data_IF_504003447853
#
_entry.id   IF_504003447853
#
_cell.length_a   1.000
_cell.length_b   1.000
_cell.length_c   1.000
_cell.angle_alpha   90.00
_cell.angle_beta   90.00
_cell.angle_gamma   90.00
#
_symmetry.space_group_name_H-M   'P 1'
#
loop_
_entity.id
_entity.type
_entity.pdbx_description
1 polymer ?
#
# COMPACT_ATOMS: atom_id res chain seq x y z
N UNK A 1 4.99 -7.68 -0.05
CA UNK A 1 6.23 -7.89 0.09
C UNK A 1 6.85 -8.74 0.28
N UNK A 2 6.46 -10.01 0.61
CA UNK A 2 6.82 -11.47 0.68
C UNK A 2 7.32 -12.14 -1.10
N UNK A 3 6.82 -11.24 -1.88
CA UNK A 3 6.58 -11.58 -3.59
C UNK A 3 7.84 -10.63 -3.61
N UNK A 4 7.98 -9.75 -3.65
CA UNK A 4 8.96 -8.92 -3.65
C UNK A 4 10.30 -9.21 -3.03
N UNK A 5 10.74 -9.87 -1.78
CA UNK A 5 11.46 -10.62 -1.34
C UNK A 5 12.09 -11.76 -2.23
N UNK A 6 10.32 -12.63 -2.63
CA UNK A 6 11.24 -14.05 -3.70
C UNK A 6 11.97 -13.45 -4.94
N UNK A 7 11.42 -12.77 -5.32
CA UNK A 7 12.47 -11.72 -6.52
C UNK A 7 13.67 -12.13 -5.99
N UNK A 8 14.15 -11.36 -5.01
CA UNK A 8 15.54 -11.05 -4.81
C UNK A 8 16.66 -12.25 -4.71
N UNK A 9 15.63 -13.29 -3.72
CA UNK A 9 16.48 -14.40 -3.27
C UNK A 9 16.62 -15.85 -4.48
N UNK A 10 14.86 -15.50 -5.44
CA UNK A 10 15.20 -16.63 -6.55
C UNK A 10 15.99 -16.54 -7.50
N UNK A 11 16.46 -17.14 -7.31
CA UNK A 11 17.67 -18.34 -8.45
C UNK A 11 16.76 -18.12 -9.95
N UNK A 12 17.53 -18.31 -10.71
CA UNK A 12 16.71 -19.02 -12.28
C UNK A 12 16.20 -19.99 -12.39
N UNK A 13 16.05 -21.09 -11.63
CA UNK A 13 15.77 -22.67 -11.70
C UNK A 13 14.54 -22.19 -10.63
N UNK A 14 14.67 -21.68 -9.54
CA UNK A 14 13.31 -21.04 -8.68
C UNK A 14 12.31 -20.79 -9.49
N UNK A 15 12.88 -19.58 -10.01
CA UNK A 15 11.74 -18.58 -10.53
C UNK A 15 10.94 -19.23 -11.33
N UNK A 16 11.42 -20.12 -12.51
CA UNK A 16 10.73 -21.20 -13.27
C UNK A 16 9.81 -21.91 -12.74
N UNK A 17 9.94 -22.17 -11.83
CA UNK A 17 9.36 -23.54 -11.07
C UNK A 17 8.11 -22.71 -10.03
N UNK A 18 8.44 -21.21 -9.43
CA UNK A 18 7.23 -20.70 -8.83
C UNK A 18 6.36 -19.65 -9.33
N UNK A 19 7.35 -19.17 -10.53
CA UNK A 19 7.05 -17.82 -11.00
C UNK A 19 5.23 -18.30 -11.23
N UNK A 20 4.82 -19.15 -12.37
CA UNK A 20 3.23 -19.20 -12.90
C UNK A 20 2.15 -19.43 -11.46
N UNK A 21 2.29 -20.37 -10.13
CA UNK A 21 1.71 -20.77 -9.34
C UNK A 21 1.78 -20.23 -8.50
N UNK A 22 2.79 -20.31 -7.52
CA UNK A 22 2.96 -19.71 -5.78
C UNK A 22 2.98 -18.09 -6.32
N UNK A 23 3.62 -17.40 -7.28
CA UNK A 23 3.42 -15.89 -7.15
C UNK A 23 2.03 -15.63 -7.81
N UNK A 24 1.25 -16.38 -8.31
CA UNK A 24 0.02 -16.07 -9.16
C UNK A 24 -1.05 -16.02 -7.74
N UNK A 25 -0.78 -17.18 -6.97
CA UNK A 25 -1.36 -17.25 -5.69
C UNK A 25 -1.50 -16.47 -4.45
N UNK A 26 -0.36 -16.00 -4.42
CA UNK A 26 0.25 -15.13 -3.85
C UNK A 26 -0.18 -13.64 -3.87
N UNK A 27 -0.21 -13.34 -5.38
CA UNK A 27 -1.30 -11.85 -5.65
C UNK A 27 -2.44 -12.29 -5.96
N UNK A 28 -3.40 -13.05 -5.88
CA UNK A 28 -5.01 -13.13 -5.98
C UNK A 28 -4.97 -13.02 -4.53
N UNK A 29 -4.72 -13.94 -3.19
CA UNK A 29 -4.82 -13.67 -2.03
C UNK A 29 -4.61 -12.23 -1.72
N UNK A 30 -3.26 -11.79 -1.93
CA UNK A 30 -3.24 -10.13 -1.86
C UNK A 30 -4.10 -9.11 -2.53
N UNK A 31 -5.03 -9.50 -3.57
CA UNK A 31 -5.87 -8.69 -4.09
C UNK A 31 -7.19 -8.95 -3.17
N UNK A 32 -7.46 -10.13 -3.24
CA UNK A 32 -8.66 -10.56 -1.86
C UNK A 32 -8.63 -9.56 -0.87
N UNK A 33 -7.49 -9.92 -0.22
CA UNK A 33 -7.52 -9.02 0.79
C UNK A 33 -7.25 -7.59 0.93
N UNK A 34 -7.01 -7.29 -0.21
CA UNK A 34 -6.93 -5.56 -0.55
C UNK A 34 -8.83 -5.35 -0.81
N UNK A 35 -9.43 -5.96 -1.45
CA UNK A 35 -10.51 -5.95 -1.91
C UNK A 35 -11.86 -5.65 0.01
N UNK A 36 -11.39 -6.26 0.93
CA UNK A 36 -12.15 -6.84 1.80
C UNK A 36 -11.66 -5.00 2.70
N UNK A 37 -10.15 -5.02 2.46
CA UNK A 37 -9.94 -3.55 3.09
C UNK A 37 -10.21 -2.79 2.57
N UNK A 38 -10.43 -2.67 1.15
CA UNK A 38 -10.64 -1.60 0.59
C UNK A 38 -12.88 -0.85 0.98
N UNK A 39 -13.42 -2.09 1.00
CA UNK A 39 -14.55 -2.68 1.24
C UNK A 39 -14.94 -2.19 2.83
N UNK A 40 -14.01 -2.24 3.76
CA UNK A 40 -14.17 -2.24 5.20
C UNK A 40 -13.71 -0.62 5.47
N UNK A 41 -12.92 -0.14 4.91
CA UNK A 41 -12.46 1.43 4.72
C UNK A 41 -13.14 2.12 3.86
N UNK A 42 -14.12 1.77 3.40
CA UNK A 42 -15.33 2.62 2.43
C UNK A 42 -16.80 2.44 3.14
N UNK A 43 -16.83 1.47 3.81
CA UNK A 43 -18.11 1.31 5.01
C UNK A 43 -17.31 1.93 6.49
N UNK A 44 -16.45 1.93 6.17
CA UNK A 44 -15.77 2.40 8.02
C UNK A 44 -15.93 3.88 7.81
N UNK A 45 -15.83 4.73 6.57
CA UNK A 45 -15.61 5.65 6.42
C UNK A 45 -17.12 6.56 6.17
N UNK A 46 -18.09 5.86 5.90
CA UNK A 46 -19.74 6.65 5.49
C UNK A 46 -19.99 6.25 6.84
N UNK A 47 -19.84 5.38 7.94
CA UNK A 47 -20.25 4.90 9.03
C UNK A 47 -19.51 5.96 9.88
N UNK A 48 -18.22 6.64 9.68
CA UNK A 48 -17.99 7.33 10.77
C UNK A 48 -18.08 8.65 10.47
N UNK A 49 -18.74 9.30 8.86
CA UNK A 49 -19.70 10.40 8.73
C UNK A 49 -20.98 10.50 8.93
N UNK A 50 -21.95 9.34 9.28
CA UNK A 50 -22.73 9.32 10.28
C UNK A 50 -22.75 9.97 11.71
N UNK A 51 -21.81 9.12 12.40
CA UNK A 51 -21.07 9.27 13.47
C UNK A 51 -20.89 10.77 13.55
N UNK A 52 -20.12 11.32 12.72
CA UNK A 52 -19.35 13.31 13.07
C UNK A 52 -20.87 13.87 12.82
N UNK A 53 -21.78 12.99 12.36
CA UNK A 53 -23.19 14.28 12.28
C UNK A 53 -23.37 14.20 13.28
N UNK A 54 -23.69 12.92 14.18
CA UNK A 54 -24.51 12.88 15.67
C UNK A 54 -23.57 13.73 16.56
N UNK A 55 -22.30 13.67 16.19
CA UNK A 55 -21.43 14.08 17.59
C UNK A 55 -21.05 15.96 17.34
N UNK A 56 -20.85 16.25 15.87
CA UNK A 56 -20.47 17.76 15.34
C UNK A 56 -21.58 18.37 14.68
N UNK A 57 -22.92 17.37 14.75
CA UNK A 57 -23.71 18.68 13.74
C UNK A 57 -23.38 18.55 12.35
N UNK A 58 -22.27 17.35 11.82
CA UNK A 58 -22.05 18.03 10.44
C UNK A 58 -21.55 16.58 9.46
N UNK A 59 -21.75 16.55 8.71
CA UNK A 59 -21.02 15.00 8.09
C UNK A 59 -19.94 14.47 7.17
N UNK A 60 -19.42 15.86 7.03
CA UNK A 60 -18.21 15.92 6.55
C UNK A 60 -17.41 17.38 6.98
N UNK A 61 -16.54 17.75 8.12
CA UNK A 61 -15.55 18.97 7.81
C UNK A 61 -14.08 18.66 7.59
N UNK A 62 -14.14 18.03 6.11
CA UNK A 62 -12.51 18.23 5.87
C UNK A 62 -11.50 18.07 6.79
N UNK A 63 -11.03 17.92 8.23
CA UNK A 63 -10.44 17.32 9.05
C UNK A 63 -9.31 16.57 8.20
N UNK A 64 -8.29 16.83 8.92
CA UNK A 64 -7.24 16.05 8.47
C UNK A 64 -7.24 14.25 8.65
N UNK A 65 -7.86 14.28 9.38
CA UNK A 65 -8.32 12.11 9.33
C UNK A 65 -9.27 11.94 8.67
N UNK A 66 -10.47 12.55 8.15
CA UNK A 66 -11.26 13.02 7.09
C UNK A 66 -10.84 12.36 5.96
N UNK A 67 -10.20 13.82 5.62
CA UNK A 67 -9.21 13.86 4.25
C UNK A 67 -8.64 12.27 4.24
N UNK A 68 -7.45 11.97 4.91
CA UNK A 68 -6.82 11.08 4.71
C UNK A 68 -7.15 10.00 4.59
N UNK A 69 -8.20 9.81 4.93
CA UNK A 69 -9.26 8.65 5.07
C UNK A 69 -9.95 8.37 3.71
N UNK A 70 -10.43 9.28 3.04
CA UNK A 70 -10.63 9.76 1.99
C UNK A 70 -9.54 9.13 0.78
N UNK A 71 -8.32 9.68 1.17
CA UNK A 71 -7.03 9.75 0.44
C UNK A 71 -6.55 7.92 0.20
N UNK A 72 -6.86 7.36 1.57
CA UNK A 72 -6.50 5.91 1.62
C UNK A 72 -7.34 5.21 0.82
N UNK A 73 -8.77 5.63 0.74
CA UNK A 73 -9.97 4.97 -0.29
C UNK A 73 -9.17 5.18 -1.34
N UNK A 74 -9.41 5.83 -2.40
CA UNK A 74 -8.66 6.22 -3.26
C UNK A 74 -7.29 5.61 -3.94
N UNK A 75 -6.09 6.10 -2.84
CA UNK A 75 -4.74 4.86 -3.12
C UNK A 75 -5.44 3.73 -3.04
N UNK A 76 -5.94 3.02 -2.25
CA UNK A 76 -6.38 1.17 -2.52
C UNK A 76 -7.03 0.93 -3.79
N UNK A 77 -8.04 1.85 -3.99
CA UNK A 77 -9.01 1.70 -5.12
C UNK A 77 -7.91 1.89 -6.97
N UNK A 78 -6.86 2.62 -6.26
CA UNK A 78 -6.00 2.85 -7.56
C UNK A 78 -4.71 1.31 -7.98
N UNK A 79 -4.42 1.06 -6.72
CA UNK A 79 -3.72 -0.12 -6.49
C UNK A 79 -4.61 -1.16 -7.17
N UNK A 80 -6.07 -1.68 -7.28
CA UNK A 80 -6.65 -2.70 -7.55
C UNK A 80 -6.83 -2.92 -8.98
N UNK A 81 -7.39 -0.99 -9.48
CA UNK A 81 -7.51 -0.74 -10.89
C UNK A 81 -6.71 -0.63 -11.63
N UNK A 82 -4.95 -0.47 -11.47
CA UNK A 82 -3.63 -1.29 -11.73
C UNK A 82 -4.01 -2.49 -12.55
N UNK A 83 -4.01 -3.40 -12.10
CA UNK A 83 -4.78 -4.68 -12.42
C UNK A 83 -5.49 -4.31 -13.59
N UNK A 84 -6.15 -3.89 -14.27
CA UNK A 84 -7.29 -3.69 -15.31
C UNK A 84 -6.46 -2.58 -16.53
N UNK A 85 -5.48 -2.44 -15.92
CA UNK A 85 -4.74 -1.44 -16.93
C UNK A 85 -3.73 -2.19 -17.96
N UNK A 86 -3.41 -2.22 -19.09
CA UNK A 86 -2.48 -3.36 -19.95
C UNK A 86 -0.92 -2.93 -19.36
N UNK A 87 -0.14 -1.93 -19.53
CA UNK A 87 0.66 -1.25 -19.28
C UNK A 87 0.90 -1.46 -17.63
N UNK A 88 -0.47 -1.40 -16.75
CA UNK A 88 -0.10 -1.72 -15.30
C UNK A 88 0.37 -3.18 -14.27
N UNK A 89 -0.42 -3.99 -15.04
CA UNK A 89 -0.92 -4.91 -15.09
C UNK A 89 0.12 -5.86 -14.70
N UNK A 90 2.01 -5.77 -14.35
CA UNK A 90 2.76 -6.63 -14.16
C UNK A 90 2.69 -7.09 -12.62
N UNK A 91 2.25 -8.20 -12.07
CA UNK A 91 2.73 -8.54 -10.79
C UNK A 91 4.24 -8.01 -10.09
N UNK A 92 4.66 -7.90 -10.54
CA UNK A 92 5.59 -6.68 -9.77
C UNK A 92 5.56 -5.90 -9.54
N UNK A 93 4.93 -4.70 -10.28
CA UNK A 93 4.35 -3.66 -10.65
C UNK A 93 2.92 -3.49 -9.33
N UNK A 94 2.16 -4.31 -9.28
CA UNK A 94 1.19 -4.46 -8.23
C UNK A 94 1.90 -5.24 -6.48
N UNK A 95 2.61 -5.27 -7.28
CA UNK A 95 3.71 -5.64 -5.55
C UNK A 95 3.90 -4.49 -5.09
N UNK A 96 4.64 -3.42 -5.58
CA UNK A 96 5.68 -1.99 -4.98
C UNK A 96 4.09 -1.70 -4.92
N UNK A 97 3.37 -1.52 -5.94
CA UNK A 97 2.54 -0.46 -5.71
C UNK A 97 1.05 -0.38 -4.07
N UNK A 98 1.10 -1.96 -4.00
CA UNK A 98 0.23 -2.18 -2.87
C UNK A 98 1.47 -1.93 -1.20
N UNK A 99 2.64 -2.30 -1.59
CA UNK A 99 3.71 -2.32 -0.66
C UNK A 99 3.69 -0.35 0.12
N UNK A 100 3.71 0.39 -1.59
CA UNK A 100 3.67 1.59 -0.62
C UNK A 100 2.24 2.50 -0.91
N UNK A 101 1.20 2.05 -1.11
CA UNK A 101 -0.33 1.82 -0.79
C UNK A 101 -0.42 1.84 0.98
N UNK A 102 0.06 1.04 1.32
CA UNK A 102 0.25 0.82 3.18
C UNK A 102 1.00 2.16 4.00
N UNK A 103 1.86 3.00 3.06
CA UNK A 103 1.87 3.95 3.78
C UNK A 103 0.90 5.59 4.17
N UNK A 104 -0.22 4.69 2.94
CA UNK A 104 -0.89 5.73 3.27
C UNK A 104 -2.42 5.63 4.74
N UNK A 105 -2.15 4.44 4.55
CA UNK A 105 -2.81 3.71 6.09
C UNK A 105 -2.00 3.73 6.92
N UNK A 106 -0.42 3.97 7.01
CA UNK A 106 0.56 4.64 7.92
C UNK A 106 0.22 6.02 8.62
N UNK A 107 -0.60 7.38 7.28
CA UNK A 107 -0.12 8.65 7.45
C UNK A 107 -1.72 8.52 8.00
N UNK A 108 -2.60 7.94 7.85
CA UNK A 108 -4.06 8.23 8.68
C UNK A 108 -4.27 7.94 10.02
N UNK A 109 -3.62 7.02 10.15
CA UNK A 109 -3.14 6.12 11.68
C UNK A 109 -2.35 7.25 12.50
N UNK A 110 -1.03 7.32 12.19
CA UNK A 110 0.08 8.00 12.61
C UNK A 110 0.44 9.43 12.59
N UNK A 111 0.39 9.42 11.05
CA UNK A 111 0.59 10.84 10.65
C UNK A 111 -0.28 12.12 11.07
N UNK A 112 -1.58 11.84 10.83
CA UNK A 112 -2.49 12.54 10.94
C UNK A 112 -2.28 12.97 12.59
N UNK A 113 -2.04 12.24 13.61
CA UNK A 113 -2.78 12.15 14.77
C UNK A 113 -1.22 12.78 15.52
N UNK A 114 -0.13 12.68 15.01
CA UNK A 114 1.30 13.49 15.53
C UNK A 114 1.60 14.52 15.06
N UNK A 115 0.76 14.61 13.33
CA UNK A 115 1.59 15.73 12.88
C UNK A 115 0.73 16.80 12.17
N UNK A 116 -0.67 16.30 12.19
CA UNK A 116 -1.61 17.37 11.80
C UNK A 116 -2.74 18.10 12.69
N UNK A 117 -3.00 19.24 12.98
CA UNK A 117 -3.94 19.79 14.31
C UNK A 117 -5.14 19.45 13.65
N UNK A 118 -6.30 19.07 14.22
CA UNK A 118 -7.67 18.69 13.76
C UNK A 118 -8.39 18.56 15.20
N UNK A 119 -9.51 18.12 14.92
CA UNK A 119 -10.75 18.42 15.68
C UNK A 119 -10.72 16.90 16.68
N UNK A 120 -9.75 15.79 16.08
CA UNK A 120 -9.02 15.13 16.17
C UNK A 120 -7.94 14.62 16.84
N UNK A 121 -7.22 15.58 16.88
CA UNK A 121 -5.42 15.75 17.61
C UNK A 121 -5.41 15.38 19.13
N UNK A 122 -5.43 14.07 19.49
CA UNK A 122 -5.04 13.99 20.76
C UNK A 122 -3.35 14.27 21.28
N UNK A 123 -2.50 14.77 20.34
CA UNK A 123 -1.13 15.13 20.56
C UNK A 123 -1.12 16.58 20.73
N UNK A 124 -1.67 16.77 21.66
CA UNK A 124 -2.00 18.62 21.84
C UNK A 124 -0.45 19.30 22.75
N UNK A 125 0.42 18.44 21.86
CA UNK A 125 2.03 18.87 22.21
C UNK A 125 3.11 19.16 21.54
N UNK A 126 4.12 19.93 21.31
CA UNK A 126 5.54 19.65 20.61
C UNK A 126 5.65 19.03 19.34
N UNK A 127 5.32 18.54 18.18
CA UNK A 127 5.97 18.03 17.08
C UNK A 127 7.03 17.00 17.17
N UNK A 128 6.36 16.05 17.73
CA UNK A 128 6.94 14.82 18.16
C UNK A 128 8.53 14.79 16.98
N UNK A 129 9.58 14.73 17.00
CA UNK A 129 10.18 14.44 15.82
C UNK A 129 9.67 13.20 15.23
N UNK A 130 10.03 13.00 14.00
CA UNK A 130 9.26 12.05 13.28
C UNK A 130 10.75 10.69 13.80
N UNK A 131 10.15 9.67 14.37
CA UNK A 131 10.66 8.73 14.77
C UNK A 131 11.88 8.33 13.78
N UNK A 132 13.30 8.33 13.67
CA UNK A 132 14.17 7.71 13.08
C UNK A 132 13.44 6.66 12.13
N UNK A 133 13.14 5.43 12.76
CA UNK A 133 12.41 3.97 11.92
C UNK A 133 11.51 4.57 11.05
N UNK A 134 10.75 5.37 11.17
CA UNK A 134 9.92 5.99 9.56
C UNK A 134 10.73 6.52 7.76
N UNK A 135 11.70 6.64 8.15
CA UNK A 135 12.99 7.05 7.25
C UNK A 135 13.68 6.23 7.40
N UNK A 136 13.93 5.56 8.09
CA UNK A 136 14.98 3.63 7.57
C UNK A 136 13.68 2.93 7.01
N UNK A 137 12.31 2.72 7.60
CA UNK A 137 11.01 2.27 6.81
C UNK A 137 11.06 2.25 5.41
N UNK A 138 11.02 4.33 5.07
CA UNK A 138 10.65 4.28 3.70
C UNK A 138 11.75 3.97 2.77
N UNK A 139 13.05 4.03 3.35
CA UNK A 139 14.82 4.11 2.73
C UNK A 139 14.66 2.36 2.66
N UNK A 140 14.09 1.62 3.32
CA UNK A 140 14.08 -0.01 2.89
C UNK A 140 13.13 -0.17 1.73
N UNK A 141 11.83 0.06 1.70
CA UNK A 141 11.12 0.11 1.02
C UNK A 141 11.65 0.77 -0.89
N UNK A 142 12.18 1.65 -0.68
CA UNK A 142 12.48 2.15 -1.58
C UNK A 142 14.40 1.22 -2.63
N UNK A 143 14.95 0.83 -1.31
CA UNK A 143 15.81 -0.04 -1.70
C UNK A 143 15.31 -1.33 -2.29
N UNK A 144 14.30 -1.46 -1.67
CA UNK A 144 13.65 -3.02 -1.71
C UNK A 144 12.85 -3.08 -3.33
N UNK A 145 12.15 -2.25 -3.49
CA UNK A 145 11.79 -2.04 -4.69
C UNK A 145 12.96 -2.09 -5.96
N UNK A 146 13.92 -1.01 -5.88
CA UNK A 146 15.06 -1.29 -6.23
C UNK A 146 16.01 -2.31 -7.04
N UNK A 147 16.19 -2.52 -5.70
CA UNK A 147 16.81 -4.26 -6.13
C UNK A 147 15.83 -5.24 -6.58
N UNK A 148 14.78 -5.01 -6.22
CA UNK A 148 13.37 -6.37 -7.03
C UNK A 148 13.82 -5.75 -7.93
N UNK A 149 12.86 -4.67 -8.30
CA UNK A 149 13.15 -4.38 -9.89
C UNK A 149 14.38 -4.59 -10.94
N UNK A 150 15.84 -4.65 -10.46
CA UNK A 150 17.06 -5.20 -11.22
C UNK A 150 16.73 -6.56 -11.07
N UNK A 151 16.84 -7.32 -9.93
CA UNK A 151 16.20 -9.09 -10.27
C UNK A 151 15.44 -9.46 -11.33
N UNK A 152 14.06 -8.95 -11.10
CA UNK A 152 12.71 -9.11 -12.06
C UNK A 152 12.97 -8.66 -13.23
N UNK A 153 13.99 -7.57 -14.16
CA UNK A 153 15.06 -7.62 -15.24
C UNK A 153 15.24 -8.70 -15.63
N UNK A 154 16.40 -9.10 -14.75
CA UNK A 154 17.68 -9.78 -15.35
C UNK A 154 16.84 -11.70 -15.12
N UNK A 155 15.76 -11.79 -14.68
CA UNK A 155 15.53 -13.50 -14.70
C UNK A 155 14.23 -13.32 -15.82
N UNK A 156 13.42 -12.31 -16.34
CA UNK A 156 12.42 -12.13 -17.13
C UNK A 156 13.36 -12.08 -18.98
N UNK A 157 14.56 -11.28 -18.84
CA UNK A 157 15.07 -11.38 -19.99
C UNK A 157 16.08 -12.71 -20.60
N UNK A 158 16.32 -13.28 -19.10
CA UNK A 158 16.73 -14.70 -19.99
C UNK A 158 15.67 -15.67 -19.62
N UNK A 159 14.59 -15.49 -19.14
CA UNK A 159 13.56 -16.37 -19.58
C UNK A 159 13.17 -16.07 -21.20
N UNK A 160 12.79 -15.23 -21.38
CA UNK A 160 12.94 -15.22 -22.86
C UNK A 160 13.95 -15.07 -23.93
N UNK A 161 15.79 -15.61 -23.69
CA UNK A 161 16.80 -15.54 -24.38
C UNK A 161 16.80 -17.25 -24.54
N UNK A 162 15.69 -18.01 -24.16
CA UNK A 162 15.46 -19.51 -23.91
C UNK A 162 14.40 -19.91 -24.94
N UNK A 163 13.59 -19.10 -25.37
CA UNK A 163 12.37 -19.51 -26.17
C UNK A 163 13.32 -18.96 -27.60
#
# INVERSE_FOLDING_TARGET
MITLVFYIIADKKLYKIHHDITIKELTIVSEMSLFIGLFALTVGNFLGGIWANESWGRYWSWDPKETWAFISIIVYAFVLHMRLVPGLRGRWAYHVATMFAFCSMVMTYFGVNYYLSGLHSYAAGDPVPVPAWVYIGLASMFTLAAVSYWRYKNLNQTAKSKK
#
